data_IF_946536567462
#
_entry.id   IF_946536567462
#
_cell.length_a   1.000
_cell.length_b   1.000
_cell.length_c   1.000
_cell.angle_alpha   90.00
_cell.angle_beta   90.00
_cell.angle_gamma   90.00
#
_symmetry.space_group_name_H-M   'P 1'
#
loop_
_entity.id
_entity.type
_entity.pdbx_description
1 polymer ?
#
# COMPACT_ATOMS: atom_id res chain seq x y z
N UNK A 1 15.36 -6.93 9.26
CA UNK A 1 16.00 -6.81 7.92
C UNK A 1 15.62 -4.94 7.44
N UNK A 2 16.42 -4.35 6.56
CA UNK A 2 16.59 -3.20 5.80
C UNK A 2 15.08 -2.97 4.95
N UNK A 3 13.96 -1.96 4.66
CA UNK A 3 13.55 -2.61 3.64
C UNK A 3 14.29 -1.60 2.10
N UNK A 4 13.18 -2.18 1.34
CA UNK A 4 14.38 -1.96 0.19
C UNK A 4 13.78 -0.30 -0.23
N UNK A 5 14.96 0.35 -0.69
CA UNK A 5 14.53 2.17 -1.21
C UNK A 5 13.59 2.41 -1.65
N UNK A 6 12.42 3.45 -0.93
CA UNK A 6 11.17 4.05 -1.50
C UNK A 6 10.20 3.07 -0.83
N UNK A 7 10.69 2.22 0.16
CA UNK A 7 9.82 1.77 0.84
C UNK A 7 9.90 2.65 2.32
N UNK A 8 8.56 2.34 2.80
CA UNK A 8 8.39 2.99 4.45
C UNK A 8 6.82 2.64 4.87
N UNK A 9 6.70 2.58 6.12
CA UNK A 9 5.89 2.42 7.31
C UNK A 9 4.82 3.82 6.88
N UNK A 10 3.98 3.73 6.95
CA UNK A 10 3.48 5.53 7.42
C UNK A 10 1.62 4.94 7.83
N UNK A 11 0.85 6.03 8.69
CA UNK A 11 -0.55 6.38 8.88
C UNK A 11 -1.03 5.65 8.19
N UNK A 12 -2.47 5.40 8.50
CA UNK A 12 -3.57 4.98 7.56
C UNK A 12 -4.14 6.59 6.71
N UNK A 13 -4.27 7.36 7.42
CA UNK A 13 -4.33 8.57 7.03
C UNK A 13 -3.27 9.85 7.44
N UNK A 14 -2.95 11.14 6.53
CA UNK A 14 -1.84 11.84 7.39
C UNK A 14 -1.81 12.10 8.39
N UNK A 15 -2.78 12.79 9.18
CA UNK A 15 -3.16 12.61 10.75
C UNK A 15 -3.18 11.58 11.77
N UNK A 16 -2.61 10.48 11.51
CA UNK A 16 -3.34 9.08 11.89
C UNK A 16 -1.73 9.01 13.30
N UNK A 17 -2.12 9.37 14.06
CA UNK A 17 -0.81 9.20 15.41
C UNK A 17 -0.77 7.64 16.12
N UNK A 18 -1.38 6.72 15.57
CA UNK A 18 -1.13 5.17 15.89
C UNK A 18 -0.11 4.86 15.59
N UNK A 19 0.24 3.66 15.76
CA UNK A 19 1.17 2.65 14.68
C UNK A 19 0.86 2.76 13.31
N UNK A 20 1.95 2.69 12.56
CA UNK A 20 2.05 2.93 11.08
C UNK A 20 1.41 0.94 10.59
N UNK A 21 0.14 1.66 9.68
CA UNK A 21 -0.25 0.36 9.71
C UNK A 21 0.15 0.47 7.72
N UNK A 22 0.78 0.69 7.08
CA UNK A 22 0.46 0.77 5.83
C UNK A 22 1.96 0.82 5.51
N UNK A 23 2.19 -0.21 5.05
CA UNK A 23 3.54 -0.13 3.78
C UNK A 23 3.28 0.10 2.47
N UNK A 24 3.92 1.93 2.15
CA UNK A 24 3.69 2.08 0.83
C UNK A 24 5.20 1.84 0.25
N UNK A 25 5.08 2.13 -1.14
CA UNK A 25 6.45 2.49 -1.85
C UNK A 25 6.06 3.80 -2.98
N UNK A 26 6.98 4.86 -2.44
CA UNK A 26 6.52 6.08 -3.17
C UNK A 26 5.27 6.38 -2.93
N UNK A 27 4.72 6.79 -1.00
CA UNK A 27 3.42 7.51 -1.10
C UNK A 27 2.66 6.15 -1.15
N UNK A 28 2.20 4.81 -2.15
CA UNK A 28 1.57 4.25 -2.85
C UNK A 28 1.52 2.64 -1.62
N UNK A 29 0.27 2.82 -1.02
CA UNK A 29 -0.17 1.79 0.22
C UNK A 29 -0.10 0.46 -0.56
N UNK A 30 1.05 -0.42 -0.59
CA UNK A 30 1.33 -1.62 -0.99
C UNK A 30 1.07 -2.58 -0.12
N UNK A 31 0.96 -2.68 1.53
CA UNK A 31 0.31 -3.45 1.94
C UNK A 31 -0.35 -2.58 2.91
N UNK A 32 -1.70 -3.11 3.69
CA UNK A 32 -2.37 -2.52 4.54
C UNK A 32 -2.76 -3.82 5.83
N UNK A 33 -2.32 -3.46 7.40
CA UNK A 33 -2.77 -4.28 8.17
C UNK A 33 -3.98 -3.45 8.86
N UNK A 34 -4.54 -4.85 9.05
CA UNK A 34 -5.79 -4.41 10.28
C UNK A 34 -6.19 -5.20 11.16
N UNK A 35 -6.77 -4.71 11.74
CA UNK A 35 -7.01 -5.98 13.09
C UNK A 35 -8.46 -5.85 12.64
N UNK A 36 -9.20 -7.15 13.61
CA UNK A 36 -9.88 -7.70 13.17
C UNK A 36 -11.43 -7.24 14.43
N UNK A 37 -12.73 -6.94 14.61
CA UNK A 37 -13.03 -6.37 15.66
C UNK A 37 -13.82 -7.79 16.40
N UNK A 38 -13.49 -8.92 16.23
CA UNK A 38 -14.24 -9.86 16.94
C UNK A 38 -13.24 -10.57 17.94
N UNK A 39 -12.08 -10.74 17.38
CA UNK A 39 -11.19 -11.87 18.27
C UNK A 39 -9.65 -10.95 18.29
N UNK A 40 -9.65 -9.63 18.00
CA UNK A 40 -8.71 -9.32 17.60
C UNK A 40 -7.20 -9.26 17.16
N UNK A 41 -7.46 -10.61 16.29
CA UNK A 41 -6.44 -10.85 15.26
C UNK A 41 -6.13 -9.77 14.45
N UNK A 42 -5.07 -10.10 14.03
CA UNK A 42 -4.44 -9.41 12.48
C UNK A 42 -4.52 -9.94 11.07
N UNK A 43 -4.83 -9.06 9.98
CA UNK A 43 -4.60 -9.53 8.72
C UNK A 43 -4.38 -8.70 7.78
N UNK A 44 -3.57 -8.92 6.80
CA UNK A 44 -2.49 -8.07 6.07
C UNK A 44 -3.47 -8.56 4.83
N UNK A 45 -3.91 -7.19 3.81
CA UNK A 45 -4.20 -6.98 2.79
C UNK A 45 -3.04 -6.53 1.76
N UNK A 46 -2.69 -7.24 0.88
CA UNK A 46 -2.03 -7.19 -0.03
C UNK A 46 -2.31 -6.70 -1.19
N UNK A 47 -1.12 -6.25 -2.25
CA UNK A 47 -1.85 -5.61 -3.35
C UNK A 47 -2.62 -4.53 -3.31
N UNK A 48 -2.99 -3.63 -1.94
CA UNK A 48 -3.61 -2.68 -1.62
C UNK A 48 -3.87 -1.44 -2.79
N UNK A 49 -2.66 -1.52 -3.31
CA UNK A 49 -2.73 -0.23 -4.90
C UNK A 49 -3.46 -0.49 -5.99
N UNK A 50 -3.89 -1.36 -6.04
CA UNK A 50 -4.98 -1.34 -6.82
C UNK A 50 -6.42 -1.13 -6.59
N UNK A 51 -6.93 -0.97 -5.00
CA UNK A 51 -7.66 -0.39 -4.29
C UNK A 51 -9.02 -1.61 -4.92
N UNK A 52 -9.63 -0.62 -5.44
CA UNK A 52 -11.47 -1.49 -5.81
C UNK A 52 -11.40 -1.73 -7.34
N UNK A 53 -10.20 -2.03 -8.10
CA UNK A 53 -10.58 -2.66 -9.16
C UNK A 53 -9.70 -4.05 -9.40
N UNK A 54 -9.28 -4.46 -8.18
CA UNK A 54 -8.78 -5.56 -7.78
C UNK A 54 -9.09 -6.38 -6.63
N UNK A 55 -9.71 -7.62 -6.37
CA UNK A 55 -9.84 -7.85 -5.03
C UNK A 55 -8.50 -7.99 -4.28
N UNK A 56 -8.24 -7.00 -3.14
CA UNK A 56 -7.20 -7.00 -2.84
C UNK A 56 -6.82 -8.83 -1.93
N UNK A 57 -5.67 -9.41 -2.00
CA UNK A 57 -6.15 -11.03 -1.13
C UNK A 57 -4.91 -10.20 0.00
N UNK A 58 -6.09 -11.20 1.13
CA UNK A 58 -5.71 -11.17 2.44
C UNK A 58 -4.82 -12.28 2.75
N UNK A 59 -4.39 -12.10 4.38
CA UNK A 59 -3.57 -13.18 4.62
C UNK A 59 -3.47 -13.20 6.17
N UNK A 60 -3.79 -13.97 7.06
CA UNK A 60 -4.41 -14.04 8.22
C UNK A 60 -2.60 -13.80 9.14
N UNK A 61 -2.78 -12.48 10.34
CA UNK A 61 -1.54 -12.91 11.43
C UNK A 61 -1.76 -12.79 12.37
N UNK A 62 -1.11 -13.45 13.11
CA UNK A 62 -1.38 -13.70 14.76
C UNK A 62 -1.11 -12.07 15.62
N UNK A 63 -0.09 -11.51 15.34
CA UNK A 63 -0.03 -9.98 15.77
C UNK A 63 0.33 -8.69 14.78
N UNK A 64 -0.40 -7.83 15.22
CA UNK A 64 0.56 -6.37 14.67
C UNK A 64 1.83 -6.67 14.13
N UNK A 65 3.43 -7.23 15.00
CA UNK A 65 4.59 -7.10 14.53
C UNK A 65 4.32 -8.71 13.63
N UNK A 66 3.75 -9.30 13.72
CA UNK A 66 4.04 -10.74 12.94
C UNK A 66 3.59 -10.06 11.40
N UNK A 67 2.76 -9.67 11.48
CA UNK A 67 1.87 -8.59 10.00
C UNK A 67 3.21 -7.92 9.58
N UNK A 68 3.52 -6.81 10.41
CA UNK A 68 4.43 -6.32 9.99
C UNK A 68 5.82 -6.92 9.28
N UNK A 69 6.77 -7.69 10.16
CA UNK A 69 7.47 -8.31 9.10
C UNK A 69 7.42 -9.42 8.17
N UNK A 70 5.56 -9.93 8.15
CA UNK A 70 5.49 -10.87 6.93
C UNK A 70 5.05 -9.50 5.81
N UNK A 71 4.49 -8.28 6.01
CA UNK A 71 5.04 -7.80 4.84
C UNK A 71 5.85 -7.13 4.49
N UNK A 72 6.83 -6.66 5.30
CA UNK A 72 8.42 -6.50 4.64
C UNK A 72 8.77 -7.49 4.04
N UNK A 73 9.26 -8.70 4.57
CA UNK A 73 9.32 -9.97 3.67
C UNK A 73 8.64 -10.10 2.61
N UNK A 74 7.44 -9.78 1.91
CA UNK A 74 6.34 -10.12 0.91
C UNK A 74 7.03 -8.93 0.09
N UNK A 75 6.94 -7.59 0.53
CA UNK A 75 7.43 -6.54 0.01
C UNK A 75 9.19 -6.68 -0.93
N UNK A 76 9.88 -7.59 -0.10
CA UNK A 76 11.26 -7.76 -0.81
C UNK A 76 11.04 -8.84 -1.58
N UNK A 77 10.98 -9.94 -1.17
CA UNK A 77 10.24 -10.95 -2.23
C UNK A 77 9.40 -10.65 -3.42
N UNK A 78 8.71 -9.42 -3.53
CA UNK A 78 7.93 -8.91 -4.77
C UNK A 78 8.24 -7.31 -5.20
N UNK A 79 9.84 -7.17 -4.71
CA UNK A 79 10.03 -5.81 -5.10
C UNK A 79 9.86 -5.81 -6.57
N UNK A 80 10.42 -6.00 -7.42
CA UNK A 80 10.16 -5.76 -8.73
C UNK A 80 8.77 -6.12 -9.12
N UNK A 81 7.80 -6.91 -8.90
CA UNK A 81 6.66 -6.62 -9.47
C UNK A 81 5.93 -4.97 -8.85
N UNK A 82 6.03 -5.07 -7.81
CA UNK A 82 5.35 -3.77 -7.01
C UNK A 82 5.95 -2.39 -7.43
N UNK A 83 7.40 -2.49 -7.91
CA UNK A 83 7.81 -1.43 -8.51
C UNK A 83 7.39 -1.29 -9.85
N UNK A 84 7.07 -2.09 -10.66
CA UNK A 84 6.17 -1.99 -11.97
C UNK A 84 4.81 -1.30 -11.56
N UNK A 85 4.23 -1.96 -11.14
CA UNK A 85 2.89 -1.68 -10.77
C UNK A 85 2.46 -0.35 -10.29
N UNK A 86 3.34 -0.09 -9.36
CA UNK A 86 3.26 0.70 -8.34
C UNK A 86 3.86 2.33 -9.38
N UNK A 87 4.94 2.30 -10.62
CA UNK A 87 5.20 2.91 -11.37
C UNK A 87 3.95 3.10 -12.55
N UNK A 88 3.23 2.20 -13.32
CA UNK A 88 2.01 2.43 -13.92
C UNK A 88 1.15 2.66 -13.20
N UNK A 89 0.41 2.90 -12.03
CA UNK A 89 -0.34 3.37 -11.39
C UNK A 89 -0.08 4.89 -11.25
N UNK A 90 0.99 4.86 -10.49
CA UNK A 90 1.53 6.29 -10.37
C UNK A 90 1.59 7.46 -12.06
N UNK A 91 1.81 7.29 -13.34
CA UNK A 91 1.84 7.40 -14.32
C UNK A 91 0.48 8.01 -14.96
N UNK A 92 -0.34 6.71 -14.25
CA UNK A 92 -1.60 6.98 -14.80
C UNK A 92 -2.23 7.30 -14.04
N UNK A 93 -2.48 8.35 -13.05
CA UNK A 93 -3.10 9.15 -12.15
C UNK A 93 -3.56 10.62 -13.01
N UNK A 94 -4.71 11.12 -12.83
CA UNK A 94 -4.99 12.45 -13.13
C UNK A 94 -4.89 13.32 -12.58
N UNK A 95 -3.67 13.87 -13.83
CA UNK A 95 -2.95 15.31 -13.44
C UNK A 95 -4.19 16.37 -13.08
N UNK A 96 -4.22 16.91 -12.39
CA UNK A 96 -5.07 18.37 -11.80
C UNK A 96 -4.14 19.24 -13.19
N UNK A 97 -5.03 19.70 -13.68
CA UNK A 97 -4.40 21.07 -14.76
C UNK A 97 -4.27 22.16 -13.92
N UNK A 98 -4.80 22.56 -12.81
CA UNK A 98 -4.48 24.03 -11.95
C UNK A 98 -5.87 24.68 -12.42
N UNK A 99 -6.65 24.41 -13.54
CA UNK A 99 -7.55 25.23 -13.76
C UNK A 99 -9.05 24.34 -13.69
N UNK A 100 -8.96 23.43 -12.39
CA UNK A 100 -10.22 22.87 -11.99
C UNK A 100 -10.47 21.69 -12.82
N UNK A 101 -10.37 21.04 -13.77
CA UNK A 101 -10.05 19.83 -14.37
C UNK A 101 -9.30 18.50 -13.98
N UNK A 102 -9.53 17.60 -14.69
CA UNK A 102 -8.69 16.15 -14.40
C UNK A 102 -8.88 16.20 -15.63
N UNK A 103 -6.78 16.21 -16.14
CA UNK A 103 -6.48 15.53 -17.05
C UNK A 103 -6.22 13.98 -17.41
N UNK A 104 -6.63 12.99 -17.97
CA UNK A 104 -6.63 11.73 -18.37
C UNK A 104 -4.87 11.86 -19.37
N UNK A 105 -4.14 11.09 -18.98
CA UNK A 105 -2.71 10.72 -19.86
C UNK A 105 -3.64 9.59 -20.48
N UNK A 106 -2.77 10.30 -22.10
CA UNK A 106 -3.22 9.44 -23.23
C UNK A 106 -4.17 10.22 -24.44
N UNK A 107 -4.06 11.41 -24.04
CA UNK A 107 -5.24 12.04 -24.86
C UNK A 107 -4.08 13.01 -25.56
N UNK A 108 -4.01 12.79 -26.73
CA UNK A 108 -2.60 13.60 -27.62
C UNK A 108 -2.95 13.13 -28.69
#
# INVERSE_FOLDING_TARGET
>A
MALPEGFAWQGVHLNDRSAPRVLALHGEGVVRLEDRVDDGSWFAMLDYHHGMARRTPTRPCTSFEAGKRGAELWAIRHEARLRAEVAEKIANRPRHNGAGGRELPGKG
#
